data_IF_808617046331
#
_entry.id   IF_808617046331
#
_cell.length_a   1.000
_cell.length_b   1.000
_cell.length_c   1.000
_cell.angle_alpha   90.00
_cell.angle_beta   90.00
_cell.angle_gamma   90.00
#
_symmetry.space_group_name_H-M   'P 1'
#
loop_
_entity.id
_entity.type
_entity.pdbx_description
1 polymer ?
#
# COMPACT_ATOMS: atom_id res chain seq x y z
N UNK A 1 11.75 -2.55 2.84
CA UNK A 1 11.05 -1.56 3.49
C UNK A 1 12.38 -0.69 4.25
N UNK A 2 11.89 0.32 3.86
CA UNK A 2 12.97 1.53 4.79
C UNK A 2 12.31 2.01 6.27
N UNK A 3 12.76 1.56 7.33
CA UNK A 3 12.31 2.29 8.21
C UNK A 3 12.82 3.83 8.56
N UNK A 4 11.57 4.27 8.72
CA UNK A 4 10.88 6.35 9.04
C UNK A 4 10.58 6.96 9.53
N UNK A 5 11.34 7.23 10.41
CA UNK A 5 10.76 8.43 11.54
C UNK A 5 9.87 9.23 10.94
N UNK A 6 8.81 8.90 10.29
CA UNK A 6 7.49 9.58 9.33
C UNK A 6 6.67 9.06 10.26
N UNK A 7 5.22 9.91 10.43
CA UNK A 7 3.88 9.63 10.75
C UNK A 7 3.53 8.80 10.25
N UNK A 8 4.00 7.80 9.18
CA UNK A 8 3.65 6.92 8.31
C UNK A 8 5.06 6.11 8.26
N UNK A 9 4.73 4.47 9.17
CA UNK A 9 5.69 3.68 9.46
C UNK A 9 6.55 3.22 8.58
N UNK A 10 6.11 3.06 7.33
CA UNK A 10 7.02 2.95 6.43
C UNK A 10 6.73 3.23 5.05
N UNK A 11 7.66 3.43 4.18
CA UNK A 11 7.71 3.71 2.17
C UNK A 11 7.80 2.43 1.63
N UNK A 12 6.76 2.39 0.90
CA UNK A 12 6.65 1.31 0.14
C UNK A 12 6.92 1.98 -1.51
N UNK A 13 8.21 1.22 -1.65
CA UNK A 13 8.48 1.66 -3.41
C UNK A 13 7.94 0.87 -4.34
N UNK A 14 8.33 0.95 -5.90
CA UNK A 14 7.82 0.55 -6.74
C UNK A 14 7.86 -0.58 -6.88
N UNK A 15 9.28 -1.53 -5.99
CA UNK A 15 9.29 -2.43 -6.02
C UNK A 15 8.47 -3.27 -5.49
N UNK A 16 8.33 -2.95 -4.25
CA UNK A 16 7.50 -3.53 -3.48
C UNK A 16 5.91 -3.29 -3.81
N UNK A 17 5.54 -2.50 -4.96
CA UNK A 17 4.14 -2.17 -4.80
C UNK A 17 3.41 -3.23 -6.23
N UNK A 18 4.57 -3.63 -7.23
CA UNK A 18 5.01 -4.77 -8.14
C UNK A 18 5.21 -5.84 -7.44
N UNK A 19 5.55 -6.63 -6.65
CA UNK A 19 5.59 -7.37 -5.83
C UNK A 19 4.14 -8.26 -5.52
N UNK A 20 3.43 -6.78 -4.85
CA UNK A 20 2.04 -7.15 -3.89
C UNK A 20 1.19 -7.36 -5.58
N UNK A 21 1.68 -7.53 -6.78
CA UNK A 21 0.23 -6.55 -7.76
C UNK A 21 -0.15 -5.49 -7.19
N UNK A 22 0.06 -4.40 -6.29
CA UNK A 22 -0.96 -3.47 -6.08
C UNK A 22 -1.33 -2.77 -6.90
N UNK A 23 -2.55 -1.69 -6.37
CA UNK A 23 -3.32 -0.72 -7.51
C UNK A 23 -3.89 -0.04 -6.83
N UNK A 24 -2.67 1.01 -6.43
CA UNK A 24 -2.97 2.69 -6.21
C UNK A 24 -4.09 3.16 -6.64
N UNK A 25 -5.11 3.69 -5.79
CA UNK A 25 -6.04 4.66 -6.67
C UNK A 25 -5.93 6.00 -5.78
N UNK A 26 -5.48 7.08 -6.46
CA UNK A 26 -5.33 8.28 -5.93
C UNK A 26 -7.19 8.90 -5.67
N UNK A 27 -7.82 8.97 -6.98
CA UNK A 27 -9.31 9.56 -7.24
C UNK A 27 -10.57 8.55 -5.80
N UNK A 28 -9.81 7.42 -5.32
CA UNK A 28 -10.73 6.77 -4.23
C UNK A 28 -9.53 6.97 -3.06
N UNK A 29 -8.99 7.17 -3.06
CA UNK A 29 -8.07 7.37 -1.94
C UNK A 29 -7.73 5.84 -1.16
N UNK A 30 -7.57 4.79 -1.91
CA UNK A 30 -7.26 3.67 -1.55
C UNK A 30 -6.21 2.77 -2.63
N UNK A 31 -5.32 1.73 -1.45
CA UNK A 31 -4.65 1.08 -2.76
C UNK A 31 -5.53 -0.38 -2.09
N UNK A 32 -5.34 -1.26 -3.51
CA UNK A 32 -5.87 -2.81 -3.06
C UNK A 32 -4.95 -3.83 -3.56
N UNK A 33 -4.79 -5.26 -3.20
CA UNK A 33 -3.74 -5.94 -3.44
C UNK A 33 -3.79 -6.89 -2.86
N UNK A 34 -3.48 -8.29 -3.51
CA UNK A 34 -3.71 -9.71 -2.99
C UNK A 34 -2.63 -9.95 -2.35
N UNK A 35 -3.69 -10.76 -1.12
CA UNK A 35 -2.20 -11.36 0.03
C UNK A 35 -2.24 -12.99 -0.58
N UNK A 36 -1.05 -13.49 0.35
CA UNK A 36 -0.75 -15.01 -0.02
C UNK A 36 -2.17 -15.84 0.07
N UNK A 37 -2.82 -15.88 0.33
CA UNK A 37 -4.71 -16.53 0.78
C UNK A 37 -5.21 -16.42 -0.33
N UNK A 38 -4.75 -15.57 -1.70
CA UNK A 38 -5.51 -14.53 -2.83
C UNK A 38 -6.80 -14.19 -2.48
N UNK A 39 -6.69 -13.27 -1.02
CA UNK A 39 -7.78 -12.53 -0.11
C UNK A 39 -7.64 -11.45 -0.61
N UNK A 40 -8.50 -10.55 -0.99
CA UNK A 40 -7.81 -8.78 -1.39
C UNK A 40 -7.87 -8.02 -0.11
N UNK A 41 -6.82 -7.47 -0.12
CA UNK A 41 -6.65 -6.32 1.30
C UNK A 41 -6.74 -4.89 0.37
N UNK A 42 -7.31 -4.01 1.60
CA UNK A 42 -7.72 -2.76 0.91
C UNK A 42 -6.91 -1.82 1.87
N UNK A 43 -5.62 -1.23 1.51
CA UNK A 43 -5.55 0.07 2.29
C UNK A 43 -6.37 1.18 1.85
N UNK A 44 -6.94 1.82 2.79
CA UNK A 44 -7.31 3.42 2.76
C UNK A 44 -6.25 4.53 2.93
N UNK A 45 -6.64 5.27 2.18
CA UNK A 45 -5.14 6.43 2.85
C UNK A 45 -6.41 7.61 3.93
N UNK A 46 -5.31 7.64 4.99
CA UNK A 46 -5.37 9.02 5.83
C UNK A 46 -5.92 10.72 5.20
N UNK A 47 -7.16 10.72 5.07
CA UNK A 47 -7.57 12.15 5.09
C UNK A 47 -7.77 13.15 6.38
N UNK A 48 -6.37 13.56 7.31
CA UNK A 48 -6.33 14.14 8.14
C UNK A 48 -6.85 15.66 7.88
#
# INVERSE_FOLDING_TARGET
MVPCDSVYNCILGRPTLVALGAVPSTIHLKMKYHNDEDGEVTIEADMV
#
